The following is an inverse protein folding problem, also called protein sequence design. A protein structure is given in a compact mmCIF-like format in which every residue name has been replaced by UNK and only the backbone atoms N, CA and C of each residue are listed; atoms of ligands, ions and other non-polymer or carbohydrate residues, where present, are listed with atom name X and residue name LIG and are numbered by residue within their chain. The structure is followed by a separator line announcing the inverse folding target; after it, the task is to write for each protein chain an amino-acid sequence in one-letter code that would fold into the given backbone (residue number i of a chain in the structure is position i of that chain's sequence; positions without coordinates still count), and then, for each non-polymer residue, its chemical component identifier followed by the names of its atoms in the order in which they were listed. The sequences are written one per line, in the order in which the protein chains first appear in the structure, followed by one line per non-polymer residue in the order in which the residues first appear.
data_IF_351158551834
#
_entry.id   IF_351158551834
#
_cell.length_a   1.000
_cell.length_b   1.000
_cell.length_c   1.000
_cell.angle_alpha   90.00
_cell.angle_beta   90.00
_cell.angle_gamma   90.00
#
_symmetry.space_group_name_H-M   'P 1'
#
loop_
_entity.id
_entity.type
_entity.pdbx_description
1 polymer ?
#
# COMPACT_ATOMS: atom_id res chain seq x y z
N UNK A 1 33.18 -8.25 6.32
CA UNK A 1 32.07 -7.75 5.63
C UNK A 1 31.47 -7.28 6.50
N UNK A 2 30.45 -6.20 7.13
CA UNK A 2 29.77 -5.61 7.73
C UNK A 2 28.79 -5.50 6.77
N UNK A 3 27.86 -6.40 7.11
CA UNK A 3 25.93 -6.47 6.97
C UNK A 3 25.40 -5.22 7.25
N UNK A 4 25.09 -4.17 6.08
CA UNK A 4 24.58 -2.80 6.50
C UNK A 4 22.96 -3.19 6.56
N UNK A 5 22.50 -2.69 7.85
CA UNK A 5 20.87 -2.91 7.98
C UNK A 5 20.92 -1.07 7.08
N UNK A 6 20.00 -1.14 6.16
CA UNK A 6 19.37 -0.20 5.39
C UNK A 6 17.94 0.45 6.19
N UNK A 7 17.40 -0.22 6.25
CA UNK A 7 16.11 -0.05 7.05
C UNK A 7 15.67 -0.75 7.90
N UNK A 8 14.21 -0.05 8.96
CA UNK A 8 13.99 -1.28 9.98
C UNK A 8 12.71 -1.01 9.82
N UNK A 9 12.00 -1.82 9.56
CA UNK A 9 10.28 -1.95 9.32
C UNK A 9 9.91 -1.86 10.05
N UNK A 10 9.04 -1.24 11.59
CA UNK A 10 8.28 -2.08 12.49
C UNK A 10 6.56 -2.25 11.99
N UNK A 11 5.93 -3.32 12.62
CA UNK A 11 4.64 -3.20 12.80
C UNK A 11 4.27 -3.52 14.24
N UNK A 12 2.99 -4.05 14.41
CA UNK A 12 2.75 -3.97 16.36
C UNK A 12 3.70 -4.91 17.29
N UNK A 13 3.85 -5.78 16.54
CA UNK A 13 4.41 -6.90 17.25
C UNK A 13 6.04 -7.36 16.35
N UNK A 14 6.27 -6.76 15.68
CA UNK A 14 7.37 -7.29 14.73
C UNK A 14 8.30 -6.61 14.01
N UNK A 15 9.29 -7.24 13.14
CA UNK A 15 10.13 -6.08 12.85
C UNK A 15 10.65 -6.47 11.52
N UNK A 16 10.84 -6.15 10.28
CA UNK A 16 11.76 -6.55 9.25
C UNK A 16 12.77 -5.48 8.94
N UNK A 17 14.10 -5.97 8.65
CA UNK A 17 15.28 -4.78 8.53
C UNK A 17 15.35 -5.44 6.79
N UNK A 18 15.81 -4.06 6.45
CA UNK A 18 16.09 -4.54 5.05
C UNK A 18 17.86 -4.30 4.78
N UNK A 19 18.45 -5.53 4.60
CA UNK A 19 20.07 -5.57 5.19
C UNK A 19 20.30 -5.88 3.43
N UNK A 20 21.46 -4.94 3.10
CA UNK A 20 22.35 -5.51 1.79
C UNK A 20 22.95 -6.62 1.82
N UNK A 21 22.87 -7.76 0.57
CA UNK A 21 23.63 -8.77 0.40
C UNK A 21 24.78 -8.46 -0.14
N UNK A 22 26.02 -8.60 0.16
CA UNK A 22 27.18 -9.03 -0.21
C UNK A 22 27.27 -9.43 -1.10
N UNK A 23 26.57 -10.80 -2.18
CA UNK A 23 26.85 -11.44 -2.36
C UNK A 23 26.13 -11.45 -3.63
N UNK A 24 24.84 -10.30 -3.97
CA UNK A 24 24.37 -10.11 -4.89
C UNK A 24 24.63 -8.33 -4.79
N UNK A 25 23.78 -7.82 -5.79
CA UNK A 25 23.90 -6.16 -5.67
C UNK A 25 22.69 -5.80 -4.99
N UNK A 26 21.40 -6.75 -4.58
CA UNK A 26 20.56 -6.79 -4.29
C UNK A 26 20.41 -6.85 -2.44
N UNK A 27 19.21 -6.76 -2.14
CA UNK A 27 18.73 -6.73 -0.69
C UNK A 27 17.97 -8.22 -0.17
N UNK A 28 17.97 -8.24 1.08
CA UNK A 28 17.40 -9.32 1.90
C UNK A 28 16.96 -8.71 3.02
N UNK A 29 15.76 -9.61 3.21
CA UNK A 29 15.04 -9.58 4.62
C UNK A 29 15.17 -10.41 5.41
N UNK A 30 15.19 -9.81 7.20
CA UNK A 30 15.34 -10.58 7.99
C UNK A 30 14.23 -9.90 9.07
N UNK A 31 13.21 -10.79 9.50
CA UNK A 31 12.87 -10.75 10.33
C UNK A 31 12.67 -11.37 11.88
N UNK A 32 11.84 -10.17 12.68
CA UNK A 32 11.96 -10.85 13.92
C UNK A 32 10.64 -10.52 14.69
N UNK A 33 10.59 -11.02 15.54
CA UNK A 33 9.08 -10.59 17.08
C UNK A 33 8.05 -11.48 16.74
N UNK A 34 6.77 -11.53 16.84
CA UNK A 34 5.80 -12.18 17.21
C UNK A 34 5.76 -13.10 15.42
N UNK A 35 5.39 -14.13 15.30
CA UNK A 35 5.23 -14.48 13.87
C UNK A 35 4.38 -14.79 13.40
N UNK A 36 3.19 -14.21 14.12
CA UNK A 36 1.48 -14.15 13.70
C UNK A 36 1.30 -12.95 13.16
N UNK A 37 2.66 -12.06 13.87
CA UNK A 37 2.33 -10.70 12.92
C UNK A 37 3.60 -10.08 12.13
N UNK A 38 4.34 -11.39 11.20
CA UNK A 38 5.11 -11.27 10.14
C UNK A 38 6.73 -11.07 10.88
N UNK A 39 6.50 -11.60 11.86
CA UNK A 39 8.32 -12.06 12.75
C UNK A 39 8.63 -13.05 12.13
N UNK A 40 8.25 -13.61 11.62
CA UNK A 40 8.70 -15.05 10.21
C UNK A 40 8.37 -14.93 9.16
N UNK A 41 9.53 -14.79 8.13
CA UNK A 41 9.55 -14.58 6.62
C UNK A 41 10.04 -15.85 6.50
N UNK A 42 10.47 -16.97 6.70
CA UNK A 42 11.27 -18.33 6.06
C UNK A 42 10.08 -18.99 5.25
N UNK A 43 8.64 -18.91 5.54
CA UNK A 43 8.11 -19.19 4.16
C UNK A 43 8.55 -18.45 3.22
N UNK A 44 8.62 -17.00 2.52
CA UNK A 44 8.41 -16.49 2.06
C UNK A 44 9.90 -15.89 0.98
N UNK A 45 11.19 -16.55 1.99
CA UNK A 45 12.18 -16.20 2.02
C UNK A 45 13.02 -16.15 0.59
N UNK A 46 12.47 -17.61 0.28
CA UNK A 46 12.79 -18.02 -1.33
C UNK A 46 12.33 -16.66 -2.32
N UNK A 47 11.35 -16.01 -2.34
CA UNK A 47 10.45 -15.04 -3.06
C UNK A 47 11.09 -13.58 -2.96
N UNK A 48 11.48 -13.34 -1.81
CA UNK A 48 12.21 -12.10 -0.89
C UNK A 48 14.02 -12.32 -1.57
N UNK A 49 14.50 -12.95 -2.82
CA UNK A 49 15.44 -12.65 -3.66
C UNK A 49 15.47 -11.47 -4.30
N UNK A 50 16.84 -10.85 -4.99
CA UNK A 50 16.81 -9.89 -5.48
C UNK A 50 16.64 -8.28 -5.13
N UNK A 51 16.20 -7.83 -6.08
CA UNK A 51 16.63 -6.12 -5.43
C UNK A 51 14.68 -5.57 -4.87
N UNK A 52 14.87 -5.56 -3.15
CA UNK A 52 13.73 -4.77 -3.36
C UNK A 52 13.70 -3.53 -2.75
N UNK A 53 12.51 -3.17 -3.44
CA UNK A 53 12.74 -1.33 -3.24
C UNK A 53 11.70 -0.85 -2.83
N UNK A 54 10.94 -1.67 -1.88
CA UNK A 54 9.50 -0.72 -1.01
C UNK A 54 9.42 -1.86 -0.12
N UNK A 55 9.89 -1.73 1.41
CA UNK A 55 8.81 -3.00 2.66
C UNK A 55 8.02 -2.06 2.88
N UNK A 56 6.87 -2.00 3.64
CA UNK A 56 5.53 -1.35 4.46
C UNK A 56 4.99 -2.87 4.93
N UNK A 57 4.89 -2.23 5.86
CA UNK A 57 4.26 -2.82 7.25
C UNK A 57 3.03 -2.51 7.77
N UNK A 58 1.75 -3.00 8.10
CA UNK A 58 0.74 -2.71 9.04
C UNK A 58 0.94 -3.33 10.30
N UNK A 59 -0.40 -3.68 11.24
CA UNK A 59 -0.62 -3.75 12.36
C UNK A 59 0.34 -5.47 12.32
N UNK A 60 0.04 -6.09 11.39
CA UNK A 60 -0.21 -7.64 11.74
C UNK A 60 0.34 -8.45 10.44
N UNK A 61 1.12 -7.82 9.03
CA UNK A 61 2.02 -8.57 8.17
C UNK A 61 2.59 -7.18 7.56
N UNK A 62 3.31 -7.72 6.44
CA UNK A 62 4.03 -7.19 5.72
C UNK A 62 3.76 -7.27 4.38
N UNK A 63 4.45 -5.89 3.56
CA UNK A 63 4.17 -6.23 1.84
C UNK A 63 5.66 -5.64 1.64
N UNK A 64 6.43 -6.86 0.44
CA UNK A 64 7.54 -5.57 -0.11
C UNK A 64 7.33 -6.37 -1.60
N UNK A 65 7.59 -5.26 -2.28
CA UNK A 65 7.59 -4.73 -3.65
C UNK A 65 9.15 -4.93 -4.42
N UNK A 66 9.19 -5.81 -5.05
CA UNK A 66 10.59 -6.54 -5.98
C UNK A 66 10.58 -5.53 -7.24
N UNK A 67 12.31 -5.31 -7.55
CA UNK A 67 12.57 -4.39 -8.57
C UNK A 67 11.49 -4.79 -10.25
N UNK A 68 11.15 -6.26 -9.92
CA UNK A 68 10.38 -6.74 -10.77
C UNK A 68 9.18 -6.58 -11.15
N UNK A 69 8.91 -6.01 -10.10
CA UNK A 69 7.09 -5.19 -9.50
C UNK A 69 6.52 -5.96 -8.80
N UNK A 70 7.00 -7.47 -8.81
CA UNK A 70 6.00 -8.43 -8.41
C UNK A 70 5.94 -7.74 -6.56
N UNK A 71 5.02 -8.50 -5.92
CA UNK A 71 4.64 -8.47 -4.20
C UNK A 71 4.90 -9.23 -3.73
N UNK A 72 5.40 -8.92 -2.47
CA UNK A 72 6.10 -10.48 -1.82
C UNK A 72 5.21 -10.30 -0.06
N UNK A 73 4.28 -10.85 0.10
CA UNK A 73 3.66 -10.53 1.88
C UNK A 73 3.88 -11.76 2.72
N UNK A 74 3.86 -11.51 3.93
CA UNK A 74 3.89 -12.53 5.26
C UNK A 74 3.41 -11.47 6.08
N UNK A 75 2.74 -12.69 7.58
CA UNK A 75 2.21 -12.30 8.66
C UNK A 75 0.90 -12.63 8.58
N UNK A 76 0.04 -11.83 9.55
CA UNK A 76 -1.32 -12.44 9.03
C UNK A 76 -2.30 -12.43 7.97
N UNK A 77 -2.23 -13.80 7.38
CA UNK A 77 -3.39 -13.72 5.96
C UNK A 77 -4.53 -13.36 5.87
N UNK A 78 -5.49 -13.18 7.03
CA UNK A 78 -6.93 -12.07 6.90
C UNK A 78 -6.32 -10.41 7.02
N UNK A 79 -5.03 -10.01 7.34
CA UNK A 79 -4.32 -8.72 7.42
C UNK A 79 -3.55 -8.61 6.23
N UNK A 80 -3.46 -9.01 5.52
CA UNK A 80 -2.73 -8.82 3.47
C UNK A 80 -1.76 -9.43 3.84
N UNK A 81 -1.23 -10.67 4.44
CA UNK A 81 0.10 -11.91 4.42
C UNK A 81 0.28 -12.26 3.60
N UNK A 82 -1.14 -11.98 2.74
CA UNK A 82 -1.48 -13.35 1.39
C UNK A 82 -1.99 -12.22 0.43
N UNK A 83 -0.83 -12.38 -0.33
CA UNK A 83 -1.80 -11.56 -1.83
C UNK A 83 -1.78 -12.18 -3.15
N UNK A 84 -1.85 -13.21 -3.03
CA UNK A 84 -2.14 -14.75 -4.28
C UNK A 84 -3.71 -14.27 -4.96
N UNK A 85 -4.40 -13.62 -4.32
CA UNK A 85 -5.36 -13.13 -4.98
C UNK A 85 -5.40 -12.31 -5.72
N UNK A 86 -4.48 -11.03 -5.30
CA UNK A 86 -4.03 -10.17 -6.47
C UNK A 86 -2.88 -10.21 -7.07
N UNK A 87 -2.07 -11.23 -7.43
CA UNK A 87 -1.25 -11.72 -8.02
C UNK A 87 -1.04 -11.11 -9.52
N UNK A 88 -1.87 -12.15 -10.28
CA UNK A 88 -2.74 -12.10 -11.32
C UNK A 88 -2.65 -10.53 -12.19
N UNK A 89 -3.16 -9.91 -10.99
CA UNK A 89 -3.82 -8.74 -11.84
C UNK A 89 -2.22 -7.68 -11.76
N UNK A 90 -1.60 -7.50 -10.91
CA UNK A 90 -0.20 -7.03 -10.32
C UNK A 90 0.86 -7.66 -11.42
N UNK A 91 0.68 -8.63 -11.95
CA UNK A 91 1.08 -9.45 -13.37
C UNK A 91 0.60 -8.75 -14.12
N UNK A 92 -0.46 -8.91 -14.72
CA UNK A 92 -0.93 -8.08 -15.83
C UNK A 92 -1.04 -6.73 -16.10
N UNK A 93 -0.99 -6.03 -14.75
CA UNK A 93 -0.62 -4.28 -15.00
C UNK A 93 1.02 -4.38 -15.15
N UNK A 94 1.84 -4.71 -15.13
CA UNK A 94 3.27 -4.92 -15.44
C UNK A 94 3.72 -4.79 -14.24
N UNK A 95 3.25 -5.14 -12.94
CA UNK A 95 3.98 -4.94 -11.65
C UNK A 95 3.33 -3.81 -10.87
N UNK A 96 3.98 -3.72 -9.56
CA UNK A 96 3.52 -2.80 -8.55
C UNK A 96 4.57 -1.45 -8.49
N UNK A 97 4.42 -0.49 -8.36
CA UNK A 97 4.94 0.90 -8.44
C UNK A 97 4.92 1.31 -6.92
N UNK A 98 3.98 1.23 -6.27
CA UNK A 98 4.52 1.78 -4.93
C UNK A 98 3.29 0.80 -4.28
N UNK A 99 3.77 0.64 -2.80
CA UNK A 99 2.37 -0.03 -1.76
C UNK A 99 2.34 0.77 -0.82
N UNK A 100 1.06 0.89 -0.05
CA UNK A 100 0.62 1.45 1.08
C UNK A 100 -0.23 0.82 1.88
N UNK A 101 -0.46 0.90 3.14
CA UNK A 101 -1.07 0.36 4.04
C UNK A 101 -1.78 1.16 4.91
N UNK A 102 -2.76 0.32 5.40
CA UNK A 102 -3.77 1.00 6.54
C UNK A 102 -3.34 0.03 7.91
N UNK A 103 -4.06 0.23 9.11
CA UNK A 103 -3.52 -1.18 10.11
C UNK A 103 -4.08 -2.12 9.68
N UNK A 104 -4.53 -3.04 9.02
CA UNK A 104 -4.87 -4.24 8.16
C UNK A 104 -5.15 -4.54 7.17
N UNK A 105 -4.99 -3.72 6.26
CA UNK A 105 -4.72 -4.14 5.10
C UNK A 105 -3.76 -3.35 4.05
N UNK A 106 -3.36 -3.80 2.56
CA UNK A 106 -2.64 -3.32 1.85
C UNK A 106 -3.68 -2.17 0.19
N UNK A 107 -2.54 -1.96 -0.14
CA UNK A 107 -2.86 -1.32 -1.77
C UNK A 107 -1.87 -1.10 -2.56
N UNK A 108 -2.01 -1.12 -3.76
CA UNK A 108 -0.84 -0.88 -4.56
C UNK A 108 -1.23 -0.24 -5.94
N UNK A 109 -0.11 0.65 -5.89
CA UNK A 109 -0.07 1.54 -7.52
C UNK A 109 0.61 0.94 -8.77
N UNK A 110 -0.32 0.57 -9.61
CA UNK A 110 0.20 -0.57 -10.18
C UNK A 110 0.73 0.42 -11.88
N UNK A 111 1.87 0.01 -12.47
CA UNK A 111 2.50 0.32 -13.60
C UNK A 111 2.29 0.75 -14.68
N UNK A 112 0.36 0.10 -15.19
CA UNK A 112 -0.47 0.81 -16.09
C UNK A 112 -1.20 2.26 -15.21
N UNK A 113 -1.62 2.20 -13.90
CA UNK A 113 -1.72 3.70 -13.19
C UNK A 113 -2.97 2.81 -12.61
N UNK A 114 -3.29 2.13 -12.99
CA UNK A 114 -4.77 1.33 -11.88
C UNK A 114 -4.43 1.14 -10.66
N UNK A 115 -5.15 0.39 -9.89
CA UNK A 115 -5.37 0.53 -8.40
C UNK A 115 -5.26 -1.41 -8.14
N UNK A 116 -4.35 -1.96 -6.73
CA UNK A 116 -5.32 -3.28 -6.46
C UNK A 116 -5.11 -2.96 -4.93
N UNK A 117 -6.15 -4.01 -3.76
CA UNK A 117 -6.14 -3.61 -2.46
C UNK A 117 -6.19 -5.17 -2.39
N UNK A 118 -5.65 -5.75 -0.72
CA UNK A 118 -6.05 -7.09 0.18
C UNK A 118 -5.94 -6.90 1.26
N UNK A 119 -6.31 -8.02 1.98
CA UNK A 119 -6.21 -7.81 3.58
C UNK A 119 -7.61 -7.65 3.75
N UNK A 120 -8.18 -6.60 5.48
CA UNK A 120 -9.26 -7.14 5.64
C UNK A 120 -10.23 -5.87 5.25
N UNK A 121 -11.63 -6.36 4.64
CA UNK A 121 -12.08 -5.04 3.30
C UNK A 121 -12.60 -3.68 4.16
N UNK A 122 -12.73 -4.55 5.50
CA UNK A 122 -13.86 -3.23 6.49
C UNK A 122 -12.23 -2.03 6.93
N UNK A 123 -10.93 -2.21 6.55
CA UNK A 123 -9.99 -1.64 6.42
C UNK A 123 -9.40 -1.40 5.32
N UNK A 124 -10.18 -1.29 4.10
CA UNK A 124 -9.59 -1.00 2.52
C UNK A 124 -9.07 -2.05 2.09
N UNK A 125 -9.22 -3.09 2.34
CA UNK A 125 -8.72 -4.24 1.87
C UNK A 125 -9.30 -5.05 0.38
N UNK A 126 -10.49 -4.03 -0.09
CA UNK A 126 -11.42 -3.91 -1.14
C UNK A 126 -11.38 -2.63 -1.82
N UNK A 127 -10.80 -2.72 -3.05
CA UNK A 127 -10.95 -1.62 -3.86
C UNK A 127 -11.67 -1.34 -4.85
N UNK A 128 -12.41 -2.78 -4.96
CA UNK A 128 -13.46 -2.62 -6.26
C UNK A 128 -14.09 -1.61 -6.31
N UNK A 129 -15.06 -0.55 -5.47
CA UNK A 129 -15.69 0.42 -5.36
C UNK A 129 -15.29 1.59 -6.03
N UNK A 130 -13.85 1.76 -5.64
CA UNK A 130 -12.57 2.55 -6.35
C UNK A 130 -12.40 2.72 -7.35
N UNK A 131 -12.07 1.21 -7.61
CA UNK A 131 -12.17 0.99 -8.80
C UNK A 131 -13.05 1.22 -10.11
N UNK A 132 -14.57 0.71 -10.10
CA UNK A 132 -14.88 1.28 -10.80
C UNK A 132 -15.41 2.88 -10.60
N UNK A 133 -14.97 3.55 -9.66
CA UNK A 133 -15.38 4.58 -9.71
C UNK A 133 -14.38 5.98 -11.44
N UNK A 134 -12.61 5.27 -10.91
CA UNK A 134 -11.92 5.81 -11.44
C UNK A 134 -11.96 5.41 -13.31
N UNK A 135 -12.82 3.78 -13.34
CA UNK A 135 -13.06 3.62 -14.61
C UNK A 135 -11.16 4.20 -15.14
N UNK A 136 -11.33 4.21 -16.71
CA UNK A 136 -9.90 4.50 -17.06
C UNK A 136 -9.09 5.71 -17.06
N UNK A 137 -9.18 5.64 -15.48
CA UNK A 137 -8.28 7.31 -14.90
C UNK A 137 -7.17 6.79 -14.31
N UNK A 138 -6.34 7.27 -14.57
CA UNK A 138 -4.93 6.93 -13.71
C UNK A 138 -4.55 7.46 -12.93
N UNK A 139 -4.25 6.41 -11.21
CA UNK A 139 -3.88 7.11 -10.32
C UNK A 139 -2.35 7.04 -9.97
N UNK A 140 -1.80 8.85 -9.59
CA UNK A 140 -0.70 8.92 -9.50
C UNK A 140 0.03 8.64 -8.35
N UNK A 141 -0.74 9.08 -7.42
CA UNK A 141 -0.28 9.15 -5.76
C UNK A 141 -1.56 8.18 -5.27
N UNK A 142 -1.29 7.94 -3.75
CA UNK A 142 -2.15 7.59 -2.71
C UNK A 142 -1.73 7.81 -1.44
N UNK A 143 -2.45 8.29 -0.20
CA UNK A 143 -2.60 8.36 1.00
C UNK A 143 -3.66 7.45 1.77
N UNK A 144 -2.95 6.82 3.08
CA UNK A 144 -3.76 6.07 4.08
C UNK A 144 -3.55 6.53 4.89
N UNK A 145 -5.01 5.92 6.36
CA UNK A 145 -4.76 6.31 7.49
C UNK A 145 -5.07 4.78 7.63
N UNK A 146 -5.69 4.63 9.14
CA UNK A 146 -6.12 3.39 9.67
C UNK A 146 -6.75 2.65 9.43
N UNK A 147 -7.49 3.24 8.40
CA UNK A 147 -8.62 1.97 8.14
C UNK A 147 -9.50 2.37 6.26
N UNK A 148 -8.86 3.59 5.70
CA UNK A 148 -9.46 4.08 4.60
C UNK A 148 -7.91 4.04 3.63
N UNK A 149 -8.29 4.51 2.03
CA UNK A 149 -7.19 5.05 1.08
C UNK A 149 -8.00 6.03 0.50
N UNK A 150 -7.26 6.85 0.09
CA UNK A 150 -7.51 7.74 -1.23
C UNK A 150 -6.58 7.54 -2.36
N UNK A 151 -7.11 7.96 -3.12
CA UNK A 151 -6.31 7.76 -4.00
C UNK A 151 -6.11 9.24 -5.32
N UNK A 152 -5.45 9.89 -5.90
CA UNK A 152 -5.42 10.82 -6.22
C UNK A 152 -5.07 10.64 -8.38
N UNK A 153 -6.16 11.10 -8.81
CA UNK A 153 -6.31 10.83 -10.31
C UNK A 153 -5.34 11.56 -11.13
N UNK A 154 -4.35 11.22 -12.32
CA UNK A 154 -3.82 12.22 -13.32
C UNK A 154 -4.62 13.41 -13.79
N UNK A 155 -6.20 13.52 -13.81
CA UNK A 155 -6.79 14.57 -14.02
C UNK A 155 -6.85 15.87 -12.28
N UNK A 156 -6.33 15.36 -11.13
CA UNK A 156 -6.63 15.62 -10.39
C UNK A 156 -7.74 15.26 -9.65
N UNK A 157 -8.73 14.51 -9.73
CA UNK A 157 -9.96 14.34 -9.10
C UNK A 157 -9.41 13.10 -7.92
N UNK A 158 -10.07 13.13 -6.79
CA UNK A 158 -10.15 11.62 -6.26
C UNK A 158 -10.88 10.80 -5.88
N UNK A 159 -10.86 9.70 -5.57
CA UNK A 159 -11.63 8.43 -5.40
C UNK A 159 -11.10 7.83 -3.85
N UNK A 160 -11.70 7.81 -3.27
CA UNK A 160 -11.94 7.03 -1.79
C UNK A 160 -12.39 5.59 -1.32
N UNK A 161 -11.55 4.61 -0.94
CA UNK A 161 -12.73 3.67 -0.18
C UNK A 161 -12.10 3.05 1.76
N UNK A 162 -12.73 2.00 1.90
CA UNK A 162 -12.36 1.25 3.20
C UNK A 162 -13.51 1.67 3.96
N UNK A 163 -13.00 2.14 5.31
CA UNK A 163 -13.94 2.61 6.66
C UNK A 163 -14.71 4.27 6.37
N UNK A 164 -16.15 3.99 6.07
CA UNK A 164 -16.96 5.10 6.34
C UNK A 164 -16.15 6.34 7.11
N UNK A 165 -16.38 5.85 8.56
CA UNK A 165 -15.99 7.12 9.42
C UNK A 165 -14.45 7.45 9.82
N UNK A 166 -13.84 6.83 8.48
CA UNK A 166 -11.82 7.56 8.55
C UNK A 166 -12.36 7.90 6.94
N UNK A 167 -12.85 8.18 6.08
CA UNK A 167 -13.11 9.44 4.82
C UNK A 167 -13.06 8.04 3.85
N UNK A 168 -13.13 6.61 4.03
CA UNK A 168 -13.19 5.83 2.77
C UNK A 168 -14.95 5.53 2.11
N UNK A 169 -15.03 6.83 2.29
CA UNK A 169 -16.62 7.46 1.33
C UNK A 169 -16.73 8.90 1.19
N UNK A 170 -16.78 9.23 -0.04
CA UNK A 170 -16.52 10.92 -0.25
C UNK A 170 -17.89 11.04 -0.32
N UNK A 171 -18.75 12.36 0.32
CA UNK A 171 -19.77 12.49 0.41
C UNK A 171 -19.96 13.41 -0.46
N UNK A 172 -21.13 13.62 -1.23
CA UNK A 172 -21.86 14.38 -2.23
C UNK A 172 -21.08 15.73 -2.36
N UNK A 173 -21.29 16.52 -1.45
CA UNK A 173 -20.63 17.64 -1.42
C UNK A 173 -19.15 17.89 -1.60
N UNK A 174 -18.29 17.18 -1.01
CA UNK A 174 -16.98 16.97 -0.99
C UNK A 174 -16.73 16.15 -2.69
N UNK A 175 -17.78 15.25 -3.00
CA UNK A 175 -17.16 14.90 -4.27
C UNK A 175 -17.25 15.84 -5.34
N UNK A 176 -18.01 16.72 -5.27
CA UNK A 176 -18.14 17.86 -6.25
C UNK A 176 -17.19 18.95 -6.19
N UNK A 177 -16.44 18.92 -5.01
CA UNK A 177 -15.44 19.88 -5.02
C UNK A 177 -13.75 18.89 -5.33
N UNK A 178 -13.98 17.94 -5.62
CA UNK A 178 -12.87 16.75 -5.77
C UNK A 178 -12.77 16.07 -7.36
N UNK A 179 -13.65 16.80 -7.82
CA UNK A 179 -13.65 16.32 -9.01
C UNK A 179 -12.58 16.34 -10.02
N UNK A 180 -11.76 17.50 -9.62
CA UNK A 180 -10.53 18.34 -10.54
C UNK A 180 -9.33 18.74 -9.66
N UNK A 181 -8.26 18.89 -9.52
CA UNK A 181 -7.54 20.31 -9.70
C UNK A 181 -6.47 19.90 -7.90
N UNK A 182 -6.62 18.75 -7.77
CA UNK A 182 -5.88 18.13 -6.35
C UNK A 182 -4.63 17.98 -6.72
N UNK A 183 -3.78 18.48 -6.47
CA UNK A 183 -2.08 18.39 -6.11
C UNK A 183 -1.45 17.44 -4.77
N UNK A 184 -2.28 17.61 -3.84
CA UNK A 184 -1.83 16.60 -2.43
C UNK A 184 -2.40 16.37 -2.25
N UNK A 185 -2.57 14.94 -1.30
CA UNK A 185 -3.85 14.45 0.03
C UNK A 185 -2.65 14.05 1.18
N UNK A 186 -3.15 14.25 2.33
CA UNK A 186 -2.44 13.90 3.42
C UNK A 186 -3.31 12.87 4.75
N UNK A 187 -2.87 12.08 4.65
CA UNK A 187 -3.81 11.04 5.55
C UNK A 187 -3.35 11.68 7.49
N UNK A 188 -4.41 11.85 8.19
CA UNK A 188 -3.87 11.42 9.70
C UNK A 188 -4.42 10.34 9.79
N UNK A 189 -4.52 9.81 11.09
CA UNK A 189 -5.41 8.40 11.88
C UNK A 189 -6.73 8.00 11.31
N UNK A 190 -7.18 9.30 11.06
CA UNK A 190 -8.78 9.35 11.12
C UNK A 190 -9.65 10.15 9.94
N UNK A 191 -8.84 10.62 9.44
CA UNK A 191 -9.28 11.84 8.22
C UNK A 191 -8.17 11.86 7.46
N UNK A 192 -8.14 12.98 5.92
CA UNK A 192 -7.94 12.84 4.87
C UNK A 192 -7.94 14.34 4.48
N UNK A 193 -7.04 15.30 3.72
CA UNK A 193 -6.94 16.58 3.78
C UNK A 193 -6.58 16.86 1.92
N UNK A 194 -6.87 17.09 1.01
CA UNK A 194 -7.13 17.21 -0.13
C UNK A 194 -6.58 19.10 -0.52
N UNK A 195 -5.51 19.03 -1.15
CA UNK A 195 -5.00 20.24 -1.02
C UNK A 195 -5.50 20.58 -2.73
N UNK A 196 -5.97 21.68 -3.59
CA UNK A 196 -5.60 22.08 -4.68
C UNK A 196 -5.42 23.10 -4.95
N UNK A 197 -5.10 23.31 -6.67
CA UNK A 197 -3.73 23.96 -7.19
C UNK A 197 -4.58 25.61 -7.03
N UNK A 198 -5.48 25.67 -6.97
CA UNK A 198 -6.14 26.94 -6.21
C UNK A 198 -6.01 27.51 -4.97
N UNK A 199 -4.95 26.82 -4.02
CA UNK A 199 -4.77 26.86 -2.92
C UNK A 199 -6.02 26.71 -1.71
N UNK A 200 -6.91 26.47 -1.92
CA UNK A 200 -8.14 25.79 -1.18
C UNK A 200 -7.79 24.77 -0.78
N UNK A 201 -8.17 23.76 0.14
CA UNK A 201 -8.21 22.55 0.22
C UNK A 201 -9.63 21.74 1.03
N UNK A 202 -9.94 20.43 0.83
CA UNK A 202 -10.96 19.65 1.14
C UNK A 202 -10.34 18.47 2.53
N UNK A 203 -11.67 18.40 3.58
CA UNK A 203 -11.47 17.20 4.51
C UNK A 203 -12.82 16.62 4.45
#
# INVERSE_FOLDING_TARGET
MQHSIVDIIPSLKAFAALREDPMSNGFTVMTWGDPQTGGDSSAVSHLLIGQILQVVANDWAFAARRDDGMVVCWGDPASGGDSSAVQERIHQAGGAVALYKTSRAFAAVLQDGSICAWGEPSCGGDSTPAEFELGEEKVLDMCANDYAFAARTSRGSVVAWGHKLYGGHIEEEAAAKLQSGVTKMIGNKFSFLAMKRSGTYVT
#
